data_IF_567596639963
#
_entry.id   IF_567596639963
#
_cell.length_a   1.000
_cell.length_b   1.000
_cell.length_c   1.000
_cell.angle_alpha   90.00
_cell.angle_beta   90.00
_cell.angle_gamma   90.00
#
_symmetry.space_group_name_H-M   'P 1'
#
loop_
_entity.id
_entity.type
_entity.pdbx_description
1 polymer ?
#
# COMPACT_ATOMS: atom_id res chain seq x y z
N UNK A 1 16.26 8.27 -58.89
CA UNK A 1 15.36 8.45 -58.49
C UNK A 1 14.22 8.20 -58.39
N UNK A 2 12.97 7.98 -57.29
CA UNK A 2 12.65 8.06 -56.06
C UNK A 2 12.83 7.25 -55.05
N UNK A 3 13.40 7.56 -53.87
CA UNK A 3 13.07 6.77 -52.43
C UNK A 3 11.67 7.46 -51.81
N UNK A 4 11.05 6.48 -51.93
CA UNK A 4 9.60 7.13 -50.84
C UNK A 4 10.03 5.91 -49.62
N UNK A 5 10.60 6.27 -48.46
CA UNK A 5 10.20 6.03 -47.45
C UNK A 5 8.93 6.34 -47.06
N UNK A 6 8.19 5.56 -46.16
CA UNK A 6 6.79 5.44 -45.55
C UNK A 6 7.47 4.48 -44.05
N UNK A 7 7.78 5.59 -43.18
CA UNK A 7 7.96 5.49 -41.80
C UNK A 7 6.29 4.98 -41.22
N UNK A 8 6.24 3.80 -40.89
CA UNK A 8 5.17 3.21 -40.19
C UNK A 8 5.62 4.02 -38.37
N UNK A 9 4.81 4.94 -38.15
CA UNK A 9 4.91 5.56 -36.89
C UNK A 9 4.39 4.70 -35.76
N UNK A 10 5.46 4.11 -35.09
CA UNK A 10 5.05 3.32 -33.74
C UNK A 10 4.91 4.17 -32.72
N UNK A 11 3.57 4.38 -32.61
CA UNK A 11 3.09 5.16 -31.41
C UNK A 11 3.23 3.97 -30.26
N UNK A 12 4.46 3.56 -29.82
CA UNK A 12 4.51 2.95 -28.46
C UNK A 12 3.63 3.91 -27.17
N UNK A 13 2.71 3.38 -26.43
CA UNK A 13 2.02 4.01 -25.57
C UNK A 13 3.08 3.42 -24.46
N UNK A 14 3.64 4.28 -23.64
CA UNK A 14 4.36 4.09 -22.72
C UNK A 14 3.03 4.31 -21.24
N UNK A 15 2.51 3.70 -21.10
CA UNK A 15 1.78 3.40 -19.66
C UNK A 15 2.49 3.79 -18.76
N UNK A 16 2.77 4.83 -18.28
CA UNK A 16 3.50 5.18 -16.87
C UNK A 16 2.73 4.24 -15.48
N UNK A 17 3.04 4.39 -14.75
CA UNK A 17 2.88 3.75 -13.09
C UNK A 17 2.59 5.63 -12.70
N UNK A 18 1.00 5.42 -12.60
CA UNK A 18 0.54 6.63 -11.94
C UNK A 18 0.93 6.45 -10.21
N UNK A 19 1.40 7.39 -9.83
CA UNK A 19 1.51 6.92 -8.37
C UNK A 19 0.36 7.84 -8.00
N UNK A 20 -1.11 7.48 -7.27
CA UNK A 20 -1.80 8.03 -6.92
C UNK A 20 -1.68 8.06 -5.47
N UNK A 21 -2.31 9.31 -4.67
CA UNK A 21 -2.39 9.45 -3.64
C UNK A 21 -4.05 9.15 -3.34
N UNK A 22 -4.27 8.02 -2.01
CA UNK A 22 -5.41 8.13 -1.21
C UNK A 22 -6.01 8.84 0.07
N UNK A 23 -6.96 9.33 0.06
CA UNK A 23 -7.31 10.39 1.55
C UNK A 23 -8.03 9.06 1.63
N UNK A 24 -8.23 8.50 2.66
CA UNK A 24 -9.24 7.65 3.46
C UNK A 24 -9.67 8.72 5.07
N UNK A 25 -11.08 8.62 4.86
CA UNK A 25 -11.79 10.10 6.17
C UNK A 25 -11.77 8.22 6.84
N UNK A 26 -11.10 8.71 8.35
CA UNK A 26 -11.72 7.42 9.33
C UNK A 26 -13.28 7.27 10.23
N UNK A 27 -14.38 7.08 9.74
CA UNK A 27 -15.38 7.18 10.50
C UNK A 27 -15.81 5.99 11.79
N UNK A 28 -14.45 5.91 12.36
CA UNK A 28 -14.49 4.83 13.43
C UNK A 28 -14.67 3.64 12.81
N UNK A 29 -14.71 3.47 11.38
CA UNK A 29 -14.74 1.51 10.69
C UNK A 29 -13.28 1.36 10.19
N UNK A 30 -13.28 0.28 10.24
CA UNK A 30 -11.49 -0.84 9.74
C UNK A 30 -11.18 0.29 8.64
N UNK A 31 -10.02 0.13 8.37
CA UNK A 31 -9.98 0.94 6.96
C UNK A 31 -8.97 -0.18 6.05
N UNK A 32 -9.42 -0.24 4.73
CA UNK A 32 -9.17 -1.39 4.21
C UNK A 32 -7.43 -0.85 3.61
N UNK A 33 -6.50 -1.73 3.00
CA UNK A 33 -5.06 -0.89 2.62
C UNK A 33 -5.04 -2.31 1.69
N UNK A 34 -5.10 -2.56 0.53
CA UNK A 34 -4.75 -3.39 -0.42
C UNK A 34 -3.32 -2.95 -0.68
N UNK A 35 -2.21 -4.06 -0.13
CA UNK A 35 -0.54 -3.85 -0.76
C UNK A 35 -0.42 -4.49 -1.84
N UNK A 36 0.17 -4.47 -2.93
CA UNK A 36 0.80 -4.93 -3.65
C UNK A 36 1.96 -5.57 -3.20
N UNK A 37 2.22 -6.68 -3.65
CA UNK A 37 3.33 -7.76 -3.29
C UNK A 37 4.52 -7.47 -3.56
N UNK A 38 5.84 -7.32 -3.12
CA UNK A 38 7.06 -6.70 -3.45
C UNK A 38 7.16 -5.28 -3.78
N UNK A 39 6.27 -4.40 -3.64
CA UNK A 39 5.92 -2.91 -3.38
C UNK A 39 5.64 -2.11 -1.74
N UNK A 40 6.23 -0.76 -1.66
CA UNK A 40 6.37 -0.41 -0.38
C UNK A 40 5.00 0.69 -0.40
N UNK A 41 3.65 0.01 0.30
CA UNK A 41 2.77 1.46 0.39
C UNK A 41 3.11 1.97 2.04
N UNK A 42 2.68 3.30 1.53
CA UNK A 42 2.93 4.48 2.65
C UNK A 42 1.63 4.95 3.52
N UNK A 43 1.62 4.85 4.21
CA UNK A 43 -0.10 5.48 5.15
C UNK A 43 0.55 6.12 6.10
N UNK A 44 0.41 7.53 5.91
CA UNK A 44 0.33 8.95 7.04
C UNK A 44 -0.92 9.16 7.57
N UNK A 45 -0.52 8.73 9.07
CA UNK A 45 -1.79 9.16 9.86
C UNK A 45 -1.40 10.26 10.67
N UNK A 46 -0.56 11.08 10.63
CA UNK A 46 -0.69 12.22 11.59
C UNK A 46 -0.10 12.07 12.89
N UNK A 47 0.18 11.12 13.46
CA UNK A 47 -0.04 10.53 14.80
C UNK A 47 0.98 9.15 14.97
N UNK A 48 2.07 9.43 15.73
CA UNK A 48 3.45 8.02 15.98
C UNK A 48 2.63 7.36 16.93
N UNK A 49 2.41 5.96 16.08
CA UNK A 49 1.48 4.66 16.28
C UNK A 49 2.83 3.46 16.69
N UNK A 50 1.85 2.88 17.12
CA UNK A 50 2.22 1.10 17.98
C UNK A 50 2.00 0.23 16.71
N UNK A 51 1.97 -0.57 16.42
CA UNK A 51 1.50 -1.67 15.47
C UNK A 51 1.40 -3.14 16.22
N UNK A 52 -0.07 -3.52 16.43
CA UNK A 52 -0.14 -4.66 16.85
C UNK A 52 -0.27 -5.87 15.53
N UNK A 53 0.74 -6.79 15.19
CA UNK A 53 -0.05 -7.77 13.92
C UNK A 53 -0.38 -9.13 14.91
N UNK A 54 -1.17 -9.69 14.07
CA UNK A 54 -1.77 -10.96 13.90
C UNK A 54 -0.89 -11.49 13.40
N UNK A 55 -0.67 -13.03 14.52
CA UNK A 55 -0.08 -14.01 14.28
C UNK A 55 0.60 -14.14 12.82
N UNK A 56 -0.43 -14.73 12.17
CA UNK A 56 -0.49 -14.71 10.68
C UNK A 56 0.30 -13.44 9.68
N UNK A 57 0.63 -12.59 10.05
CA UNK A 57 1.23 -11.26 9.63
C UNK A 57 2.74 -11.16 10.95
N UNK A 58 2.91 -11.77 11.84
CA UNK A 58 4.00 -11.40 12.56
C UNK A 58 5.51 -11.93 12.07
N UNK A 59 5.68 -12.73 10.66
CA UNK A 59 7.14 -13.12 10.10
C UNK A 59 6.98 -11.87 9.28
N UNK A 60 8.18 -11.73 9.25
CA UNK A 60 8.69 -10.25 8.69
C UNK A 60 8.86 -11.20 7.07
N UNK A 61 9.08 -11.98 6.93
CA UNK A 61 8.99 -12.85 5.74
C UNK A 61 7.73 -13.16 5.10
N UNK A 62 6.44 -12.07 5.57
CA UNK A 62 5.35 -12.11 4.88
C UNK A 62 5.16 -10.82 4.70
N UNK A 63 5.46 -9.86 5.75
CA UNK A 63 4.89 -8.35 5.96
C UNK A 63 6.17 -7.44 6.89
N UNK A 64 6.31 -6.91 5.92
CA UNK A 64 7.29 -5.71 6.34
C UNK A 64 6.34 -4.68 7.54
N UNK A 65 6.57 -3.98 8.64
CA UNK A 65 5.87 -3.05 8.74
C UNK A 65 6.57 -2.19 9.82
N UNK A 66 6.85 -0.86 9.16
CA UNK A 66 7.87 0.01 9.99
C UNK A 66 7.08 1.60 10.44
N UNK A 67 7.09 2.01 11.75
CA UNK A 67 6.62 3.03 12.00
C UNK A 67 7.19 4.25 12.39
N UNK A 68 7.29 5.07 11.38
CA UNK A 68 8.24 6.53 11.98
C UNK A 68 7.81 8.01 11.46
N UNK A 69 7.65 9.12 12.75
CA UNK A 69 7.19 10.11 12.59
C UNK A 69 5.98 10.81 11.90
N UNK A 70 5.19 9.02 12.63
CA UNK A 70 3.61 9.53 11.91
C UNK A 70 3.04 9.00 10.75
N UNK A 71 4.29 7.71 10.05
CA UNK A 71 3.84 7.18 8.71
C UNK A 71 4.32 5.47 9.35
N UNK A 72 3.18 4.94 8.48
CA UNK A 72 3.57 3.17 8.25
C UNK A 72 3.87 3.11 6.90
N UNK A 73 5.04 2.22 7.17
CA UNK A 73 5.63 1.70 5.77
C UNK A 73 5.65 0.53 5.89
N UNK A 74 4.31 -0.20 4.91
CA UNK A 74 4.04 -1.82 4.80
C UNK A 74 4.56 -2.23 3.40
N UNK A 75 5.29 -3.15 3.46
CA UNK A 75 5.49 -4.16 2.33
C UNK A 75 5.18 -5.46 2.31
N UNK A 76 4.42 -5.92 1.73
CA UNK A 76 4.22 -7.36 1.67
C UNK A 76 4.98 -7.81 0.56
N UNK A 77 5.62 -9.28 1.10
CA UNK A 77 6.16 -10.07 0.74
C UNK A 77 5.75 -11.23 -0.28
N UNK A 78 4.56 -11.63 0.31
CA UNK A 78 3.74 -12.91 -0.34
C UNK A 78 2.43 -12.44 -0.02
N UNK A 79 1.53 -12.82 -0.80
CA UNK A 79 0.10 -12.41 -0.80
C UNK A 79 -0.72 -13.35 0.50
N UNK A 80 -1.46 -12.33 0.92
CA UNK A 80 -2.75 -12.92 2.09
C UNK A 80 -3.90 -12.08 1.88
N UNK A 81 -4.99 -13.26 2.30
CA UNK A 81 -6.24 -12.69 2.71
C UNK A 81 -6.64 -12.04 3.88
N UNK A 82 -7.52 -11.04 3.69
CA UNK A 82 -7.83 -9.61 4.68
C UNK A 82 -7.26 -10.00 6.02
N UNK A 83 -6.84 -9.78 6.86
CA UNK A 83 -5.84 -9.41 8.27
C UNK A 83 -6.11 -8.22 9.11
N UNK A 84 -6.70 -8.17 10.17
CA UNK A 84 -7.29 -6.82 10.81
C UNK A 84 -5.89 -6.90 11.81
N UNK A 85 -5.11 -5.44 11.45
CA UNK A 85 -4.32 -5.12 12.50
C UNK A 85 -4.57 -4.07 13.18
N UNK A 86 -4.15 -3.98 14.19
CA UNK A 86 -4.63 -2.72 15.44
C UNK A 86 -3.67 -1.92 15.40
N UNK A 87 -3.67 -0.38 15.22
CA UNK A 87 -2.69 0.33 15.09
C UNK A 87 -3.17 1.16 16.21
N UNK A 88 -1.97 2.03 17.54
CA UNK A 88 -2.75 2.54 18.53
C UNK A 88 -1.67 3.42 18.74
N UNK A 89 -2.38 4.97 18.62
CA UNK A 89 -1.92 6.32 18.97
C UNK A 89 -0.92 6.10 20.45
N UNK A 90 0.13 6.64 20.46
CA UNK A 90 1.41 5.83 21.39
C UNK A 90 1.02 7.58 22.52
N UNK A 91 0.36 8.51 21.97
CA UNK A 91 0.12 9.61 23.10
C UNK A 91 -1.32 9.25 23.67
N UNK A 92 -2.24 9.08 23.03
CA UNK A 92 -3.25 9.21 23.63
C UNK A 92 -4.01 7.59 23.93
N UNK A 93 -3.64 6.66 23.13
CA UNK A 93 -4.10 5.35 23.29
C UNK A 93 -4.82 4.94 22.14
N UNK A 94 -5.98 5.98 21.99
CA UNK A 94 -6.73 5.51 20.80
C UNK A 94 -5.97 4.37 19.82
N UNK A 95 -7.24 4.09 19.65
CA UNK A 95 -7.39 2.15 18.20
C UNK A 95 -7.61 3.17 17.14
N UNK A 96 -7.00 2.62 16.04
CA UNK A 96 -7.57 2.54 14.92
C UNK A 96 -7.37 0.87 14.33
N UNK A 97 -8.39 0.53 13.47
CA UNK A 97 -7.98 -0.82 12.67
C UNK A 97 -7.68 -0.68 11.25
N UNK A 98 -7.11 -1.43 10.88
CA UNK A 98 -6.73 -1.13 9.51
C UNK A 98 -6.77 -2.72 9.14
N UNK A 99 -7.93 -3.23 7.86
CA UNK A 99 -7.65 -4.55 7.17
C UNK A 99 -6.75 -4.22 6.20
N UNK A 100 -5.59 -5.22 6.28
CA UNK A 100 -4.76 -5.45 5.60
C UNK A 100 -4.78 -6.47 4.40
N UNK A 101 -4.57 -6.37 3.17
CA UNK A 101 -4.80 -7.91 1.95
C UNK A 101 -3.55 -7.00 1.36
N UNK A 102 -2.71 -8.19 0.91
CA UNK A 102 -1.90 -8.56 0.02
C UNK A 102 -2.39 -9.43 -1.49
N UNK A 103 -1.92 -8.37 -2.88
CA UNK A 103 -2.31 -9.41 -3.87
C UNK A 103 -1.26 -9.34 -4.51
N UNK A 104 -0.78 -9.76 -6.24
CA UNK A 104 -0.48 -9.07 -7.50
C UNK A 104 -0.95 -8.36 -8.25
N UNK A 105 -0.46 -7.34 -8.49
CA UNK A 105 -0.90 -6.43 -9.21
C UNK A 105 -2.08 -5.49 -8.50
N UNK A 106 -2.16 -5.60 -7.00
CA UNK A 106 -2.86 -4.81 -6.17
C UNK A 106 -2.51 -3.25 -6.87
N UNK A 107 -3.59 -2.30 -7.24
CA UNK A 107 -3.68 -1.37 -7.35
C UNK A 107 -3.69 0.06 -6.43
N UNK A 108 -3.37 0.81 -6.24
CA UNK A 108 -3.13 1.76 -4.80
C UNK A 108 -4.80 2.24 -5.38
N UNK A 109 -5.96 1.65 -5.67
CA UNK A 109 -6.94 2.21 -5.96
C UNK A 109 -8.35 2.30 -6.00
N UNK A 110 -8.56 1.65 -5.06
CA UNK A 110 -9.53 0.68 -4.28
C UNK A 110 -10.12 1.13 -2.81
#
# INVERSE_FOLDING_TARGET
MKRLILACLASAALAGDALAVEIMHWERRPLAIPLPVDEERIVTLDRNVRVGLPPALANPEVLRVQSAGGVLYLKAFEAFETQRVRVQDVESGDVLLLDLSAREGASSEE
#
